data_IF_990548064802
#
_entry.id   IF_990548064802
#
_cell.length_a   1.000
_cell.length_b   1.000
_cell.length_c   1.000
_cell.angle_alpha   90.00
_cell.angle_beta   90.00
_cell.angle_gamma   90.00
#
_symmetry.space_group_name_H-M   'P 1'
#
loop_
_entity.id
_entity.type
_entity.pdbx_description
1 polymer ?
#
# COMPACT_ATOMS: atom_id res chain seq x y z
N UNK A 1 -23.03 14.52 17.29
CA UNK A 1 -23.36 13.46 16.39
C UNK A 1 -22.99 13.26 15.18
N UNK A 2 -21.52 13.29 14.64
CA UNK A 2 -21.40 13.30 13.37
C UNK A 2 -21.26 11.82 12.62
N UNK A 3 -22.29 11.64 11.75
CA UNK A 3 -22.21 10.41 11.21
C UNK A 3 -21.01 10.76 9.96
N UNK A 4 -19.97 10.43 10.76
CA UNK A 4 -18.27 10.41 9.93
C UNK A 4 -18.74 8.96 8.89
N UNK A 5 -19.15 9.05 7.32
CA UNK A 5 -18.43 7.96 6.91
C UNK A 5 -17.26 7.66 6.93
N UNK A 6 -17.01 6.81 7.59
CA UNK A 6 -15.37 6.17 8.17
C UNK A 6 -14.96 5.09 6.72
N UNK A 7 -13.66 6.28 6.19
CA UNK A 7 -13.55 5.51 4.92
C UNK A 7 -12.40 4.28 5.46
N UNK A 8 -12.69 3.36 5.65
CA UNK A 8 -12.07 1.92 5.83
C UNK A 8 -12.38 1.13 4.39
N UNK A 9 -11.19 0.71 4.30
CA UNK A 9 -10.84 -0.19 3.47
C UNK A 9 -10.39 -1.60 3.42
N UNK A 10 -11.14 -2.78 3.02
CA UNK A 10 -10.01 -4.10 3.79
C UNK A 10 -9.07 -4.58 2.75
N UNK A 11 -7.77 -4.43 3.57
CA UNK A 11 -6.77 -4.95 3.38
C UNK A 11 -6.36 -6.39 2.94
N UNK A 12 -6.21 -7.23 1.97
CA UNK A 12 -5.82 -8.57 2.37
C UNK A 12 -4.42 -8.74 1.32
N UNK A 13 -3.85 -9.63 1.90
CA UNK A 13 -2.97 -10.28 1.53
C UNK A 13 -2.91 -12.06 1.46
N UNK A 14 -3.01 -12.45 0.48
CA UNK A 14 -2.55 -13.88 0.18
C UNK A 14 -1.17 -14.53 -0.79
N UNK A 15 -1.58 -15.62 -0.27
CA UNK A 15 -0.18 -16.31 -0.48
C UNK A 15 -0.35 -18.10 -0.45
N UNK A 16 0.78 -18.93 -0.69
CA UNK A 16 -0.06 -20.42 -1.12
C UNK A 16 -0.35 -20.82 0.28
N UNK A 17 -0.05 -20.65 1.61
CA UNK A 17 -0.96 -20.98 2.59
C UNK A 17 -0.68 -20.06 3.82
N UNK A 18 -1.11 -18.62 3.31
CA UNK A 18 -1.05 -17.28 4.08
C UNK A 18 -1.83 -16.64 3.52
N UNK A 19 -3.46 -16.53 4.65
CA UNK A 19 -3.97 -15.43 4.21
C UNK A 19 -4.58 -14.70 5.46
N UNK A 20 -4.27 -13.30 5.15
CA UNK A 20 -4.55 -11.71 6.30
C UNK A 20 -5.47 -10.71 5.80
N UNK A 21 -6.20 -10.60 6.49
CA UNK A 21 -6.95 -9.36 6.12
C UNK A 21 -7.24 -8.58 7.45
N UNK A 22 -7.57 -7.04 7.38
CA UNK A 22 -7.98 -6.38 8.82
C UNK A 22 -8.28 -5.00 7.72
N UNK A 23 -9.59 -4.12 8.50
CA UNK A 23 -9.46 -2.90 8.39
C UNK A 23 -8.74 -2.16 8.13
N UNK A 24 -8.45 -1.09 7.28
CA UNK A 24 -7.47 -0.22 7.37
C UNK A 24 -8.09 1.34 6.98
N UNK A 25 -7.95 2.15 8.55
CA UNK A 25 -8.52 3.57 8.27
C UNK A 25 -7.28 4.38 7.10
N UNK A 26 -8.33 4.78 5.86
CA UNK A 26 -7.43 5.72 5.14
C UNK A 26 -8.07 7.06 5.40
N UNK A 27 -8.46 7.43 6.45
CA UNK A 27 -8.45 8.73 6.57
C UNK A 27 -7.49 9.62 6.72
N UNK A 28 -7.39 10.88 6.29
CA UNK A 28 -6.03 11.60 6.27
C UNK A 28 -4.18 10.55 5.90
N UNK A 29 -4.69 9.58 5.00
CA UNK A 29 -3.83 9.03 4.54
C UNK A 29 -3.33 9.81 3.23
N UNK A 30 -1.66 9.77 2.90
CA UNK A 30 -1.63 10.23 1.60
C UNK A 30 -2.60 8.84 0.45
N UNK A 31 -2.62 10.13 -1.00
CA UNK A 31 -3.19 8.87 -1.84
C UNK A 31 -2.36 7.58 -1.63
N UNK A 32 -2.71 6.40 -1.58
CA UNK A 32 -2.21 5.09 -2.55
C UNK A 32 -2.01 5.12 -3.98
N UNK A 33 -2.52 6.06 -4.69
CA UNK A 33 -2.77 6.56 -6.17
C UNK A 33 -1.33 7.28 -6.39
N UNK A 34 -1.29 8.44 -5.56
CA UNK A 34 -0.07 9.22 -5.26
C UNK A 34 1.31 8.61 -5.17
N UNK A 35 0.91 7.44 -4.16
CA UNK A 35 2.25 6.61 -3.80
C UNK A 35 2.97 5.45 -5.19
N UNK A 36 2.04 5.23 -5.99
CA UNK A 36 2.31 4.63 -6.64
C UNK A 36 2.40 4.91 -8.13
N UNK A 37 1.97 6.43 -8.25
CA UNK A 37 2.52 7.36 -9.19
C UNK A 37 3.84 8.12 -8.92
N UNK A 38 4.17 8.07 -7.29
CA UNK A 38 5.75 8.56 -7.42
C UNK A 38 6.66 7.33 -7.88
N UNK A 39 6.31 5.94 -7.54
CA UNK A 39 7.28 4.69 -8.03
C UNK A 39 7.07 4.88 -9.54
N UNK A 40 6.23 4.84 -10.11
CA UNK A 40 6.25 4.81 -11.35
C UNK A 40 7.05 5.88 -12.31
N UNK A 41 7.00 7.31 -11.89
CA UNK A 41 7.34 8.65 -11.88
C UNK A 41 8.80 8.07 -11.83
N UNK A 42 9.21 7.66 -11.10
CA UNK A 42 10.79 7.08 -10.42
C UNK A 42 11.25 5.75 -11.06
N UNK A 43 10.95 5.29 -12.14
CA UNK A 43 10.79 3.85 -12.17
C UNK A 43 12.35 3.19 -12.55
N UNK A 44 12.94 4.73 -13.48
CA UNK A 44 14.83 4.26 -13.10
C UNK A 44 15.36 4.14 -12.03
N UNK A 45 14.98 4.32 -10.98
CA UNK A 45 15.47 3.72 -9.23
C UNK A 45 15.30 5.70 -8.69
N UNK A 46 15.22 4.94 -7.74
CA UNK A 46 15.34 6.17 -6.39
C UNK A 46 16.35 5.61 -5.36
N UNK A 47 16.92 6.72 -4.62
CA UNK A 47 18.20 6.47 -3.12
C UNK A 47 17.06 5.64 -2.48
N UNK A 48 17.13 4.87 -1.40
CA UNK A 48 16.74 4.46 -0.13
C UNK A 48 15.23 4.27 -0.72
N UNK A 49 14.46 4.47 0.15
CA UNK A 49 12.56 3.94 0.24
C UNK A 49 11.66 4.94 0.28
N UNK A 50 11.13 4.59 -0.33
CA UNK A 50 10.10 5.37 -0.38
C UNK A 50 8.82 4.63 0.55
N UNK A 51 7.65 5.52 1.07
CA UNK A 51 6.81 4.78 2.03
C UNK A 51 5.39 5.22 2.17
N UNK A 52 4.45 4.48 2.15
CA UNK A 52 3.67 5.10 2.59
C UNK A 52 2.57 4.12 3.65
N UNK A 53 1.65 4.90 4.52
CA UNK A 53 1.09 3.97 5.72
C UNK A 53 -0.20 4.59 6.04
N UNK A 54 -1.26 3.57 6.29
CA UNK A 54 -2.67 3.96 7.15
C UNK A 54 -2.28 5.15 8.63
N UNK A 55 -3.39 5.37 8.82
CA UNK A 55 -3.43 6.59 10.00
C UNK A 55 -3.02 5.80 11.18
N UNK A 56 -3.23 4.47 11.23
CA UNK A 56 -2.95 3.71 12.56
C UNK A 56 -1.79 2.77 12.16
N UNK A 57 -1.69 2.74 10.79
CA UNK A 57 -0.65 2.03 10.41
C UNK A 57 -0.76 0.29 9.91
N UNK A 58 -2.31 0.16 9.78
CA UNK A 58 -2.84 -1.18 9.92
C UNK A 58 -2.08 -1.75 8.40
N UNK A 59 -1.59 -0.90 7.61
CA UNK A 59 -1.18 -0.93 6.32
C UNK A 59 0.18 0.12 6.01
N UNK A 60 1.22 -0.38 6.17
CA UNK A 60 2.48 -0.11 5.67
C UNK A 60 3.30 -0.82 4.34
N UNK A 61 3.78 0.26 3.50
CA UNK A 61 4.11 0.00 1.87
C UNK A 61 5.52 0.78 2.07
N UNK A 62 6.71 -0.04 2.06
CA UNK A 62 7.81 0.34 1.81
C UNK A 62 8.60 -0.02 0.19
N UNK A 63 8.88 0.68 -0.39
CA UNK A 63 9.38 0.28 -1.57
C UNK A 63 11.07 0.67 -1.86
N UNK A 64 11.87 0.05 -2.68
CA UNK A 64 12.89 0.27 -2.89
C UNK A 64 13.19 -0.71 -4.03
N UNK A 65 14.19 -0.14 -5.00
CA UNK A 65 14.51 -0.08 -6.55
C UNK A 65 16.46 -0.68 -6.28
N UNK A 66 16.33 -1.77 -6.84
CA UNK A 66 18.12 -2.06 -7.23
C UNK A 66 18.49 -1.22 -8.70
N UNK A 67 19.32 -1.65 -8.99
CA UNK A 67 20.45 -0.92 -10.29
C UNK A 67 19.51 -1.64 -11.68
N UNK A 68 19.07 -2.48 -11.50
CA UNK A 68 18.24 -3.32 -12.93
C UNK A 68 16.49 -2.89 -12.82
N UNK A 69 16.26 -1.92 -12.13
CA UNK A 69 14.70 -2.07 -12.40
C UNK A 69 14.15 -3.05 -11.85
N UNK A 70 14.33 -3.70 -11.10
CA UNK A 70 13.59 -4.15 -9.56
C UNK A 70 12.82 -3.22 -8.74
N UNK A 71 11.71 -3.30 -8.09
CA UNK A 71 11.40 -2.89 -7.29
C UNK A 71 10.93 -3.76 -6.01
N UNK A 72 11.32 -3.96 -4.79
CA UNK A 72 10.97 -4.37 -3.66
C UNK A 72 9.68 -3.76 -3.11
N UNK A 73 8.73 -4.27 -2.47
CA UNK A 73 7.65 -4.02 -1.62
C UNK A 73 7.36 -4.60 -0.59
N UNK A 74 7.67 -4.06 0.42
CA UNK A 74 7.86 -4.72 1.71
C UNK A 74 6.32 -4.36 1.99
N UNK A 75 5.25 -5.12 2.31
CA UNK A 75 3.70 -4.65 2.41
C UNK A 75 4.09 -5.24 4.07
N UNK A 76 3.45 -4.77 4.87
CA UNK A 76 3.43 -4.83 6.33
C UNK A 76 1.77 -4.73 6.74
N UNK A 77 1.02 -5.61 7.91
CA UNK A 77 -0.08 -5.81 7.34
C UNK A 77 -0.35 -6.11 9.21
N UNK A 78 -1.04 -5.62 9.61
CA UNK A 78 -1.24 -5.67 11.37
C UNK A 78 -2.73 -5.19 11.61
N UNK A 79 -3.21 -6.08 12.62
CA UNK A 79 -4.64 -5.54 13.56
C UNK A 79 -4.36 -5.28 14.83
N UNK A 80 -5.00 -4.20 14.78
CA UNK A 80 -5.04 -3.48 17.05
C UNK A 80 -3.79 -3.01 16.87
N UNK A 81 -4.01 -2.58 18.19
CA UNK A 81 -2.74 -1.36 19.02
C UNK A 81 -3.01 -1.63 20.27
N UNK A 82 -2.17 -2.28 21.06
CA UNK A 82 -0.87 -3.14 20.37
C UNK A 82 -1.60 -4.60 19.38
N UNK A 83 -0.58 -5.00 18.49
CA UNK A 83 -1.06 -5.44 17.49
C UNK A 83 -1.24 -7.58 18.69
N UNK A 84 -2.61 -7.30 17.63
CA UNK A 84 -3.01 -8.92 17.62
C UNK A 84 -2.09 -10.36 16.85
N UNK A 85 -2.08 -9.70 15.42
CA UNK A 85 -1.13 -10.46 14.78
C UNK A 85 -0.18 -9.01 14.16
N UNK A 86 0.63 -9.93 13.01
CA UNK A 86 1.47 -8.46 11.88
C UNK A 86 1.68 -9.60 11.40
N UNK A 87 1.30 -9.19 10.24
CA UNK A 87 1.89 -10.23 8.61
C UNK A 87 3.02 -9.43 8.33
N UNK A 88 4.22 -9.45 7.23
CA UNK A 88 5.27 -9.24 6.08
C UNK A 88 5.75 -9.93 5.38
N UNK A 89 5.39 -9.33 4.18
CA UNK A 89 5.93 -10.03 2.81
C UNK A 89 6.71 -9.22 1.87
N UNK A 90 7.06 -9.48 1.14
CA UNK A 90 8.03 -8.76 0.22
C UNK A 90 7.55 -9.07 -1.57
N UNK A 91 7.51 -8.51 -1.82
CA UNK A 91 6.67 -8.38 -3.45
C UNK A 91 7.75 -8.24 -4.22
N UNK A 92 8.24 -8.79 -5.17
CA UNK A 92 9.03 -8.31 -6.32
C UNK A 92 8.19 -7.63 -7.51
N UNK A 93 7.94 -6.23 -7.92
CA UNK A 93 7.36 -5.70 -8.82
C UNK A 93 8.56 -5.56 -10.33
N UNK A 94 8.05 -5.52 -11.74
CA UNK A 94 8.90 -5.00 -12.90
C UNK A 94 8.36 -3.85 -12.74
N UNK A 95 9.34 -3.02 -13.20
CA UNK A 95 8.90 -1.32 -13.66
C UNK A 95 8.20 -1.01 -14.22
N UNK A 96 7.56 -1.79 -15.56
CA UNK A 96 6.15 -1.65 -16.24
C UNK A 96 5.32 -2.17 -15.70
N UNK A 97 5.10 -2.53 -14.71
CA UNK A 97 3.44 -2.83 -13.73
C UNK A 97 3.15 -1.37 -12.82
N UNK A 98 4.62 -0.67 -12.74
CA UNK A 98 4.10 0.58 -12.10
C UNK A 98 2.88 2.06 -12.14
N UNK A 99 2.69 1.93 -13.82
CA UNK A 99 1.43 2.69 -14.25
C UNK A 99 0.71 1.89 -14.30
N UNK A 100 0.47 1.03 -14.98
CA UNK A 100 -0.76 0.06 -14.29
C UNK A 100 -1.32 0.04 -12.56
N UNK A 101 -0.19 -0.46 -11.85
CA UNK A 101 -0.79 -0.15 -10.63
C UNK A 101 -0.98 0.84 -9.78
N UNK A 102 -0.67 1.80 -10.95
CA UNK A 102 -0.99 3.27 -10.56
C UNK A 102 -2.12 3.47 -10.79
N UNK A 103 -2.38 3.77 -11.78
CA UNK A 103 -4.15 4.03 -12.91
C UNK A 103 -5.14 3.32 -12.00
N UNK A 104 -4.78 1.55 -11.49
CA UNK A 104 -5.50 1.12 -10.83
C UNK A 104 -5.66 1.58 -9.14
N UNK A 105 -4.41 2.27 -8.65
CA UNK A 105 -4.74 2.77 -7.06
C UNK A 105 -5.90 3.69 -6.83
N UNK A 106 -5.42 4.65 -8.14
CA UNK A 106 -5.75 5.67 -7.92
C UNK A 106 -7.55 5.95 -8.68
N UNK A 107 -7.56 4.88 -9.33
CA UNK A 107 -9.32 4.46 -9.82
C UNK A 107 -9.55 4.01 -8.08
N UNK A 108 -9.03 2.80 -7.62
CA UNK A 108 -9.90 2.33 -6.50
C UNK A 108 -10.36 4.06 -4.84
N UNK A 109 -9.28 4.89 -5.03
CA UNK A 109 -9.57 5.92 -4.23
C UNK A 109 -10.73 7.08 -4.57
N UNK A 110 -11.06 7.01 -5.92
CA UNK A 110 -11.98 7.74 -6.86
C UNK A 110 -13.55 7.31 -6.56
N UNK A 111 -13.70 5.61 -6.31
CA UNK A 111 -14.62 5.00 -6.30
C UNK A 111 -15.36 4.96 -4.82
N UNK A 112 -13.99 4.73 -4.02
CA UNK A 112 -14.30 5.13 -2.46
C UNK A 112 -14.86 6.16 -2.12
N UNK A 113 -14.86 7.02 -2.90
CA UNK A 113 -16.11 8.55 -2.14
C UNK A 113 -17.19 8.10 -2.38
N UNK A 114 -17.96 7.80 -3.30
CA UNK A 114 -19.19 7.25 -3.58
C UNK A 114 -20.00 6.41 -2.74
#
# INVERSE_FOLDING_TARGET
MHRGHKNFVVAKVIGTNIQAETLVCTYLSQGIGAFFGDLAHHWQGWPGRKEWFSLEEELKLSATCDRLGHIFLLVNLKNGTPPVWNLQTELILEAGQLEDLAAQACAFEVIAFF
#
